data_IF_323902958297
#
_entry.id   IF_323902958297
#
_cell.length_a   1.000
_cell.length_b   1.000
_cell.length_c   1.000
_cell.angle_alpha   90.00
_cell.angle_beta   90.00
_cell.angle_gamma   90.00
#
_symmetry.space_group_name_H-M   'P 1'
#
loop_
_entity.id
_entity.type
_entity.pdbx_description
1 polymer ?
#
# COMPACT_ATOMS: atom_id res chain seq x y z
N UNK A 1 21.26 25.14 -32.64
CA UNK A 1 20.72 25.49 -31.76
C UNK A 1 21.75 24.29 -31.08
N UNK A 2 22.85 24.64 -30.18
CA UNK A 2 23.57 23.45 -29.21
C UNK A 2 22.91 22.96 -28.45
N UNK A 3 23.00 21.50 -28.36
CA UNK A 3 22.35 20.89 -27.10
C UNK A 3 22.12 21.24 -25.62
N UNK A 4 22.90 22.52 -25.14
CA UNK A 4 23.18 23.12 -23.96
C UNK A 4 22.06 24.32 -23.85
N UNK A 5 21.76 24.80 -24.91
CA UNK A 5 20.80 26.17 -25.04
C UNK A 5 19.52 25.65 -24.83
N UNK A 6 19.13 24.22 -25.52
CA UNK A 6 17.71 23.48 -25.17
C UNK A 6 17.16 23.22 -24.03
N UNK A 7 18.20 23.32 -22.73
CA UNK A 7 18.61 22.48 -21.99
C UNK A 7 18.29 23.85 -20.72
N UNK A 8 18.98 24.94 -21.21
CA UNK A 8 18.72 26.20 -20.16
C UNK A 8 17.40 26.76 -20.90
N UNK A 9 16.45 26.68 -22.40
CA UNK A 9 15.38 26.92 -22.38
C UNK A 9 13.71 26.02 -21.79
N UNK A 10 14.79 24.76 -21.42
CA UNK A 10 13.50 23.74 -20.58
C UNK A 10 13.85 24.11 -19.02
N UNK A 11 14.89 24.50 -18.37
CA UNK A 11 14.73 24.93 -17.01
C UNK A 11 14.55 26.17 -16.74
N UNK A 12 14.28 27.27 -17.19
CA UNK A 12 13.46 28.37 -17.47
C UNK A 12 12.03 28.95 -17.73
N UNK A 13 11.30 27.78 -18.29
CA UNK A 13 9.66 27.84 -18.46
C UNK A 13 9.24 27.39 -17.69
N UNK A 14 8.48 28.11 -17.02
CA UNK A 14 7.23 27.40 -15.98
C UNK A 14 6.08 26.57 -16.84
N UNK A 15 5.80 26.29 -17.91
CA UNK A 15 5.21 25.73 -19.03
C UNK A 15 5.94 24.87 -19.85
N UNK A 16 5.07 23.51 -18.96
CA UNK A 16 5.58 22.32 -19.73
C UNK A 16 4.09 21.82 -20.79
N UNK A 17 3.14 22.53 -20.99
CA UNK A 17 2.53 22.93 -22.70
C UNK A 17 2.91 22.78 -23.34
N UNK A 18 4.15 23.47 -23.59
CA UNK A 18 4.97 24.09 -25.17
C UNK A 18 5.58 22.58 -25.80
N UNK A 19 5.85 21.86 -25.25
CA UNK A 19 6.34 20.74 -25.95
C UNK A 19 5.52 19.85 -26.84
N UNK A 20 3.80 19.66 -25.72
CA UNK A 20 2.82 18.83 -26.85
C UNK A 20 2.07 20.19 -27.77
N UNK A 21 1.92 20.86 -27.55
CA UNK A 21 1.79 21.90 -28.98
C UNK A 21 2.89 22.47 -30.26
N UNK A 22 4.24 22.06 -30.00
CA UNK A 22 4.93 22.00 -31.12
C UNK A 22 5.13 20.67 -31.91
N UNK A 23 4.34 19.29 -31.40
CA UNK A 23 4.28 18.38 -31.91
C UNK A 23 3.43 18.18 -32.97
N UNK A 24 2.13 18.90 -32.55
CA UNK A 24 0.90 18.92 -32.88
C UNK A 24 0.87 19.69 -34.46
N UNK A 25 1.41 21.14 -34.26
CA UNK A 25 1.51 22.11 -35.66
C UNK A 25 2.68 21.40 -36.67
N UNK A 26 3.71 20.08 -36.59
CA UNK A 26 4.20 20.26 -37.76
C UNK A 26 4.16 18.58 -38.14
N UNK A 27 2.93 17.74 -37.65
CA UNK A 27 2.36 16.36 -38.59
C UNK A 27 3.93 15.03 -38.35
N UNK A 28 5.20 15.86 -37.58
CA UNK A 28 6.39 15.12 -37.54
C UNK A 28 6.23 14.39 -36.46
N UNK A 29 5.64 13.43 -36.13
CA UNK A 29 6.04 12.03 -35.22
C UNK A 29 7.11 11.65 -35.21
N UNK A 30 8.59 11.93 -34.61
CA UNK A 30 9.73 11.86 -34.89
C UNK A 30 10.37 11.86 -33.32
N UNK A 31 9.51 10.74 -32.59
CA UNK A 31 10.04 10.66 -31.32
C UNK A 31 11.66 10.91 -31.04
N UNK A 32 11.77 12.23 -30.59
CA UNK A 32 13.42 12.17 -30.11
C UNK A 32 13.81 11.23 -29.15
N UNK A 33 15.19 10.54 -30.03
CA UNK A 33 15.96 9.29 -29.16
C UNK A 33 17.00 9.95 -28.27
N UNK A 34 16.64 10.18 -26.57
CA UNK A 34 17.91 10.92 -26.32
C UNK A 34 18.66 9.76 -26.15
N UNK A 35 19.98 10.25 -26.48
CA UNK A 35 21.29 8.86 -26.29
C UNK A 35 21.50 8.55 -24.78
N UNK A 36 21.86 7.51 -24.19
CA UNK A 36 21.82 6.90 -22.65
C UNK A 36 22.35 7.91 -21.45
N UNK A 37 23.56 8.59 -22.00
CA UNK A 37 23.98 10.04 -21.33
C UNK A 37 22.36 10.91 -20.86
N UNK A 38 22.33 11.46 -22.22
CA UNK A 38 21.29 12.59 -21.96
C UNK A 38 19.86 12.12 -21.47
N UNK A 39 19.65 10.89 -21.11
CA UNK A 39 18.44 10.66 -20.57
C UNK A 39 18.72 10.33 -19.04
N UNK A 40 20.09 9.85 -18.28
CA UNK A 40 20.54 9.93 -17.32
C UNK A 40 20.53 11.54 -16.79
N UNK A 41 20.87 12.55 -17.69
CA UNK A 41 21.08 13.60 -17.06
C UNK A 41 19.30 14.24 -16.94
N UNK A 42 18.21 13.92 -18.03
CA UNK A 42 17.42 14.45 -18.00
C UNK A 42 16.71 13.70 -16.53
N UNK A 43 16.65 12.79 -16.86
CA UNK A 43 15.85 12.08 -15.47
C UNK A 43 16.54 12.67 -14.00
N UNK A 44 17.62 13.15 -13.93
CA UNK A 44 18.61 13.57 -12.77
C UNK A 44 17.57 15.37 -12.42
N UNK A 45 17.77 15.84 -13.66
CA UNK A 45 17.17 17.26 -13.32
C UNK A 45 15.28 17.11 -12.97
N UNK A 46 14.67 16.51 -13.36
CA UNK A 46 13.38 15.93 -13.39
C UNK A 46 13.18 15.37 -11.96
N UNK A 47 14.51 15.05 -11.55
CA UNK A 47 14.22 14.59 -9.72
C UNK A 47 14.42 16.03 -9.17
N UNK A 48 15.73 16.56 -9.47
CA UNK A 48 15.45 17.93 -8.56
C UNK A 48 14.57 19.11 -9.05
N UNK A 49 14.00 19.10 -9.65
CA UNK A 49 12.91 20.13 -10.03
C UNK A 49 11.84 19.29 -8.63
N UNK A 50 11.87 17.58 -8.72
CA UNK A 50 10.56 17.30 -7.92
C UNK A 50 11.11 17.51 -6.46
N UNK A 51 12.11 17.65 -6.11
CA UNK A 51 12.52 18.00 -4.90
C UNK A 51 12.34 19.50 -4.44
N UNK A 52 12.67 20.51 -5.40
CA UNK A 52 12.67 21.62 -4.84
C UNK A 52 11.50 22.56 -4.83
N UNK A 53 10.31 21.66 -6.09
CA UNK A 53 8.70 22.13 -5.71
C UNK A 53 8.22 21.31 -4.02
N UNK A 54 8.78 20.22 -3.51
CA UNK A 54 8.64 19.26 -2.47
C UNK A 54 8.97 20.49 -1.01
N UNK A 55 10.28 21.15 -1.42
CA UNK A 55 10.71 21.55 -0.32
C UNK A 55 9.97 23.06 0.06
N UNK A 56 9.15 23.44 -1.51
CA UNK A 56 8.72 24.65 -1.76
C UNK A 56 7.82 25.00 -0.96
N UNK A 57 6.44 23.55 -1.01
CA UNK A 57 5.18 23.22 -0.65
C UNK A 57 5.54 23.18 1.04
N UNK A 58 6.55 22.53 1.81
CA UNK A 58 6.67 22.39 2.43
C UNK A 58 7.61 23.40 4.02
N UNK A 59 8.30 24.54 2.69
CA UNK A 59 8.25 25.97 3.25
C UNK A 59 7.03 26.43 3.39
N UNK A 60 6.32 26.69 2.18
CA UNK A 60 5.37 27.78 2.28
C UNK A 60 4.02 26.90 3.37
N UNK A 61 3.96 25.83 3.70
CA UNK A 61 3.18 25.14 5.01
C UNK A 61 3.47 25.59 6.46
N UNK A 62 4.82 25.35 6.39
CA UNK A 62 5.75 25.76 7.26
C UNK A 62 5.39 27.09 7.95
N UNK A 63 5.49 28.32 7.29
CA UNK A 63 5.70 29.64 6.98
C UNK A 63 3.73 30.18 7.78
N UNK A 64 2.92 29.57 6.84
CA UNK A 64 1.37 29.68 6.84
C UNK A 64 1.27 29.65 8.07
N UNK A 65 1.63 27.91 8.42
CA UNK A 65 1.23 27.09 10.26
C UNK A 65 1.93 28.35 11.00
N UNK A 66 2.91 28.64 10.88
CA UNK A 66 3.45 29.62 12.58
C UNK A 66 2.87 31.02 12.37
N UNK A 67 2.07 31.09 11.43
CA UNK A 67 1.40 32.67 11.19
C UNK A 67 -0.26 32.67 11.77
N UNK A 68 -0.87 30.95 12.00
CA UNK A 68 -2.03 30.77 12.26
C UNK A 68 -2.21 30.89 13.16
N UNK A 69 -3.65 31.62 13.77
CA UNK A 69 -4.46 31.76 15.37
C UNK A 69 -5.27 31.15 15.29
N UNK A 70 -4.70 29.54 16.06
CA UNK A 70 -5.87 28.38 16.24
C UNK A 70 -6.85 28.60 16.91
N UNK A 71 -6.92 29.93 17.94
CA UNK A 71 -8.14 30.36 18.78
C UNK A 71 -9.38 30.71 17.99
N UNK A 72 -8.96 31.17 16.45
CA UNK A 72 -10.20 31.50 15.04
C UNK A 72 -10.57 30.16 15.00
N UNK A 73 -10.00 28.94 15.25
CA UNK A 73 -11.34 27.55 14.12
C UNK A 73 -12.24 27.81 15.24
N UNK A 74 -13.73 28.58 14.33
CA UNK A 74 -14.85 28.44 14.71
C UNK A 74 -15.44 26.57 14.65
N UNK A 75 -15.63 26.24 15.58
CA UNK A 75 -16.40 24.83 15.56
C UNK A 75 -17.51 24.99 14.43
N UNK A 76 -17.31 23.90 13.25
CA UNK A 76 -18.01 24.28 12.43
C UNK A 76 -19.06 23.85 12.85
N UNK A 77 -20.28 24.53 12.88
CA UNK A 77 -21.38 24.61 13.14
C UNK A 77 -21.89 23.08 14.23
N UNK A 78 -23.46 23.08 14.56
CA UNK A 78 -23.91 22.18 15.50
C UNK A 78 -23.79 20.90 14.59
N UNK A 79 -23.07 19.96 14.84
CA UNK A 79 -23.05 19.03 14.21
C UNK A 79 -24.10 18.20 14.87
N UNK A 80 -25.35 17.78 14.53
CA UNK A 80 -26.23 16.69 14.99
C UNK A 80 -26.28 15.20 14.31
N UNK A 81 -25.76 14.24 15.10
CA UNK A 81 -25.89 13.02 15.13
C UNK A 81 -26.98 12.59 14.47
N UNK A 82 -26.88 11.45 13.98
CA UNK A 82 -28.26 10.48 13.84
C UNK A 82 -28.83 9.68 14.72
N UNK A 83 -29.92 9.31 15.03
CA UNK A 83 -30.64 8.66 16.04
C UNK A 83 -30.45 7.67 15.93
N UNK A 84 -30.15 6.97 14.72
CA UNK A 84 -29.36 5.76 14.87
C UNK A 84 -28.24 6.01 13.87
N UNK A 85 -27.01 5.26 14.54
CA UNK A 85 -26.22 5.07 14.04
C UNK A 85 -26.32 4.04 13.09
N UNK A 86 -25.99 4.22 11.56
CA UNK A 86 -26.14 2.91 10.41
C UNK A 86 -24.55 2.21 10.64
N UNK A 87 -23.81 2.44 11.53
CA UNK A 87 -22.39 1.60 11.58
C UNK A 87 -22.73 0.68 12.69
N UNK A 88 -23.20 0.52 13.52
CA UNK A 88 -23.66 -0.17 14.71
C UNK A 88 -23.68 -1.33 14.91
N UNK A 89 -24.04 -2.19 13.67
CA UNK A 89 -24.72 -3.52 13.33
C UNK A 89 -23.20 -3.98 12.71
N UNK A 90 -22.13 -3.29 12.26
CA UNK A 90 -20.98 -3.36 11.57
C UNK A 90 -19.80 -3.21 12.82
N UNK A 91 -20.01 -2.68 13.66
CA UNK A 91 -18.85 -1.86 14.56
C UNK A 91 -19.62 -3.17 15.69
N UNK A 92 -20.59 -3.67 16.03
CA UNK A 92 -20.93 -4.45 17.13
C UNK A 92 -19.65 -5.93 16.74
N UNK A 93 -19.19 -5.87 15.59
CA UNK A 93 -18.48 -6.94 15.02
C UNK A 93 -16.91 -6.99 15.17
N UNK A 94 -16.77 -5.78 15.22
CA UNK A 94 -15.07 -5.73 15.57
C UNK A 94 -14.09 -6.35 16.63
N UNK A 95 -13.29 -6.20 16.08
CA UNK A 95 -12.46 -7.04 17.63
C UNK A 95 -11.97 -5.27 18.04
N UNK A 96 -11.61 -5.79 19.75
CA UNK A 96 -11.26 -4.39 21.01
C UNK A 96 -10.42 -3.89 20.21
N UNK A 97 -8.69 -4.53 19.43
CA UNK A 97 -8.14 -3.73 18.88
C UNK A 97 -8.44 -2.68 17.72
N UNK A 98 -9.07 -3.27 16.84
CA UNK A 98 -9.86 -2.21 16.00
C UNK A 98 -10.07 -0.89 16.18
N UNK A 99 -11.26 -1.41 17.31
CA UNK A 99 -12.65 -0.14 18.14
C UNK A 99 -11.49 0.77 18.75
N UNK A 100 -10.47 -0.31 19.66
CA UNK A 100 -9.32 0.93 20.09
C UNK A 100 -8.26 1.59 19.79
N UNK A 101 -8.04 1.14 18.13
CA UNK A 101 -7.36 2.11 17.14
C UNK A 101 -8.49 2.96 16.37
N UNK A 102 -8.70 2.60 16.04
CA UNK A 102 -10.37 3.64 15.67
C UNK A 102 -10.93 4.63 16.34
N UNK A 103 -10.97 4.66 17.76
CA UNK A 103 -11.09 5.36 18.83
C UNK A 103 -9.82 6.20 19.35
N UNK A 104 -8.62 5.80 19.46
CA UNK A 104 -7.66 6.43 19.41
C UNK A 104 -7.32 7.51 18.24
N UNK A 105 -7.30 7.12 16.87
CA UNK A 105 -6.96 8.21 15.93
C UNK A 105 -8.11 8.92 16.49
N UNK A 106 -9.47 9.01 16.51
CA UNK A 106 -10.57 10.50 16.67
C UNK A 106 -10.16 11.22 17.86
N UNK A 107 -9.87 10.71 19.10
CA UNK A 107 -9.07 10.95 20.37
C UNK A 107 -8.27 12.34 19.52
N UNK A 108 -7.45 11.87 19.47
CA UNK A 108 -6.31 12.76 18.73
C UNK A 108 -6.70 14.04 17.82
N UNK A 109 -7.57 13.77 17.21
CA UNK A 109 -8.53 14.68 16.51
C UNK A 109 -9.23 16.13 17.50
N UNK A 110 -9.82 15.40 18.24
CA UNK A 110 -10.79 16.02 19.26
C UNK A 110 -9.16 16.86 20.12
N UNK A 111 -8.37 16.06 20.83
CA UNK A 111 -7.65 16.95 21.80
C UNK A 111 -6.55 17.45 21.36
N UNK A 112 -6.22 17.51 19.94
CA UNK A 112 -5.32 18.11 18.92
C UNK A 112 -6.17 19.05 18.18
N UNK A 113 -6.66 20.31 18.00
CA UNK A 113 -7.66 21.06 17.17
C UNK A 113 -6.31 21.36 15.79
N UNK A 114 -5.24 21.46 16.13
CA UNK A 114 -4.25 21.38 14.74
C UNK A 114 -3.64 20.49 14.22
N UNK A 115 -3.87 19.20 14.17
CA UNK A 115 -3.96 17.92 13.88
C UNK A 115 -5.11 18.04 12.37
N UNK A 116 -3.71 18.14 11.51
CA UNK A 116 -4.76 17.35 10.17
C UNK A 116 -4.67 16.04 9.17
N UNK A 117 -3.17 15.73 9.90
CA UNK A 117 -3.07 14.42 9.16
C UNK A 117 -2.64 13.23 10.03
N UNK A 118 -3.25 12.28 10.18
CA UNK A 118 -2.84 10.91 11.17
C UNK A 118 -2.27 9.90 9.73
N UNK A 119 -0.73 9.73 10.39
CA UNK A 119 -0.62 8.11 9.92
C UNK A 119 -0.77 7.02 10.62
N UNK A 120 -1.69 6.29 10.40
CA UNK A 120 -2.46 5.63 10.84
C UNK A 120 -1.13 3.94 10.55
N UNK A 121 -0.32 3.15 11.02
CA UNK A 121 0.06 2.20 11.35
C UNK A 121 0.00 1.41 11.64
N UNK A 122 -0.90 0.23 10.64
CA UNK A 122 -1.29 -0.83 11.19
C UNK A 122 -1.18 -2.30 10.35
N UNK A 123 -0.62 -3.18 10.94
CA UNK A 123 0.07 -4.28 10.19
C UNK A 123 -0.65 -4.81 8.72
N UNK A 124 0.52 -5.59 8.31
CA UNK A 124 -0.53 -6.33 7.33
C UNK A 124 -1.57 -7.46 8.06
N UNK A 125 -2.91 -7.49 7.34
CA UNK A 125 -3.55 -8.47 8.09
C UNK A 125 -3.94 -8.24 9.41
N UNK A 126 -3.84 -7.40 10.15
CA UNK A 126 -4.53 -7.05 11.40
C UNK A 126 -5.74 -6.37 11.27
N UNK A 127 -6.40 -5.80 10.12
CA UNK A 127 -7.92 -5.53 10.10
C UNK A 127 -8.23 -4.01 10.10
N UNK A 128 -7.36 -3.48 9.12
CA UNK A 128 -7.15 -2.12 8.89
C UNK A 128 -8.54 -1.78 8.87
N UNK A 129 -9.35 -2.27 7.84
CA UNK A 129 -10.90 -1.65 7.61
C UNK A 129 -11.95 -1.70 8.28
N UNK A 130 -11.81 -2.58 9.38
CA UNK A 130 -12.40 -2.73 10.52
C UNK A 130 -11.74 -0.99 11.56
N UNK A 131 -10.77 -0.89 11.76
CA UNK A 131 -10.11 0.26 12.17
C UNK A 131 -10.78 1.53 11.73
N UNK A 132 -10.84 1.71 10.31
CA UNK A 132 -11.28 2.62 9.53
C UNK A 132 -12.77 2.66 9.69
N UNK A 133 -13.76 1.73 10.14
CA UNK A 133 -15.15 1.60 10.22
C UNK A 133 -15.24 1.98 11.62
N UNK A 134 -14.31 1.54 11.96
CA UNK A 134 -14.44 2.41 14.21
C UNK A 134 -13.91 3.55 14.26
N UNK A 135 -13.28 4.08 13.00
CA UNK A 135 -13.35 5.63 13.24
C UNK A 135 -14.33 6.40 12.67
N UNK A 136 -14.78 5.95 11.59
CA UNK A 136 -16.26 6.43 10.98
C UNK A 136 -17.09 6.50 11.58
N UNK A 137 -17.77 5.36 12.59
CA UNK A 137 -18.63 4.79 13.58
C UNK A 137 -18.35 6.19 14.71
N UNK A 138 -17.23 6.56 15.38
CA UNK A 138 -17.03 7.31 16.21
C UNK A 138 -17.12 9.02 15.65
N UNK A 139 -16.62 8.88 14.70
CA UNK A 139 -17.05 10.00 13.89
C UNK A 139 -18.41 10.60 13.33
N UNK A 140 -18.94 9.88 13.09
CA UNK A 140 -20.44 10.15 12.95
C UNK A 140 -21.63 9.91 13.90
N UNK A 141 -21.04 9.25 15.10
CA UNK A 141 -21.49 9.44 16.81
C UNK A 141 -20.91 10.49 17.72
N UNK A 142 -20.04 11.32 17.50
CA UNK A 142 -19.67 12.18 18.42
C UNK A 142 -20.34 13.57 18.37
N UNK A 143 -21.25 14.15 18.89
CA UNK A 143 -21.61 14.96 18.91
C UNK A 143 -21.14 16.68 19.13
N UNK A 144 -19.51 16.83 19.33
CA UNK A 144 -19.26 18.04 19.20
C UNK A 144 -18.49 18.45 17.74
N UNK A 145 -17.76 16.93 17.68
CA UNK A 145 -16.54 17.00 16.81
C UNK A 145 -16.72 15.87 15.47
N UNK A 146 -18.37 15.87 15.49
CA UNK A 146 -18.36 15.09 14.50
C UNK A 146 -18.69 15.13 12.90
N UNK A 147 -18.56 14.43 12.26
CA UNK A 147 -18.38 14.58 11.01
C UNK A 147 -19.65 13.95 10.21
N UNK A 148 -20.29 14.74 9.14
CA UNK A 148 -21.66 13.88 8.35
C UNK A 148 -21.51 13.17 7.53
N UNK A 149 -21.89 11.56 7.51
CA UNK A 149 -21.67 10.61 6.24
C UNK A 149 -21.39 10.87 5.12
N UNK A 150 -22.01 11.86 4.76
CA UNK A 150 -21.66 12.28 2.98
C UNK A 150 -20.71 13.22 2.72
N UNK A 151 -19.49 13.60 3.77
CA UNK A 151 -18.55 14.21 4.03
C UNK A 151 -17.71 13.18 4.67
N UNK A 152 -17.73 11.98 4.53
CA UNK A 152 -16.29 10.79 4.99
C UNK A 152 -16.40 10.17 3.63
N UNK A 153 -15.36 9.85 3.03
CA UNK A 153 -14.55 8.81 2.33
C UNK A 153 -13.57 8.17 2.24
N UNK A 154 -13.23 7.16 1.93
CA UNK A 154 -12.45 6.32 1.70
C UNK A 154 -11.75 6.26 0.31
N UNK A 155 -10.36 6.34 0.21
CA UNK A 155 -9.72 6.72 -1.10
C UNK A 155 -8.49 5.74 -1.21
N UNK A 156 -8.48 5.06 -2.28
CA UNK A 156 -7.33 4.30 -2.69
C UNK A 156 -6.53 4.66 -3.89
N UNK A 157 -5.40 5.17 -3.86
CA UNK A 157 -4.42 4.96 -5.00
C UNK A 157 -4.54 3.40 -5.91
N UNK A 158 -4.80 2.47 -4.94
CA UNK A 158 -5.06 1.79 -6.00
C UNK A 158 -5.59 1.40 -6.53
N UNK A 159 -5.77 0.49 -8.12
CA UNK A 159 -6.59 0.59 -9.16
C UNK A 159 -7.84 -1.11 -9.30
N UNK A 160 -7.38 -1.40 -8.14
CA UNK A 160 -8.33 -2.66 -8.13
C UNK A 160 -9.18 -2.98 -7.70
N UNK A 161 -10.55 -3.27 -8.32
CA UNK A 161 -11.82 -3.85 -8.60
C UNK A 161 -11.84 -4.86 -7.48
N UNK A 162 -10.94 -5.73 -7.27
CA UNK A 162 -11.18 -6.50 -5.79
C UNK A 162 -11.08 -5.84 -4.86
N UNK A 163 -10.31 -4.80 -4.39
CA UNK A 163 -10.11 -4.03 -3.20
C UNK A 163 -11.51 -3.35 -3.02
N UNK A 164 -12.24 -2.73 -4.41
CA UNK A 164 -13.41 -1.87 -3.99
C UNK A 164 -14.28 -2.93 -3.60
N UNK A 165 -14.37 -3.88 -4.31
CA UNK A 165 -15.49 -5.01 -3.80
C UNK A 165 -15.41 -5.43 -2.35
N UNK A 166 -14.09 -5.83 -1.70
CA UNK A 166 -14.09 -6.37 -0.62
C UNK A 166 -14.25 -5.17 0.23
N UNK A 167 -13.99 -4.49 0.01
CA UNK A 167 -14.54 -3.04 1.13
C UNK A 167 -15.77 -2.18 1.26
N UNK A 168 -16.33 -2.68 0.25
CA UNK A 168 -17.90 -2.26 0.59
C UNK A 168 -18.45 -3.14 1.03
N UNK A 169 -18.51 -4.63 0.99
CA UNK A 169 -18.59 -5.53 1.37
C UNK A 169 -18.89 -5.16 2.99
N UNK A 170 -17.67 -5.07 3.37
CA UNK A 170 -17.20 -4.88 4.82
C UNK A 170 -18.00 -3.16 5.10
N UNK A 171 -18.78 -2.51 4.69
CA UNK A 171 -19.35 -1.40 5.30
C UNK A 171 -21.10 -1.24 4.97
N UNK A 172 -21.96 0.20 5.29
CA UNK A 172 -23.48 -0.02 5.02
C UNK A 172 -23.34 0.23 3.73
N UNK A 173 -24.93 -0.57 2.97
CA UNK A 173 -24.33 -0.05 1.47
C UNK A 173 -24.53 1.59 1.22
N UNK A 174 -25.33 1.99 2.06
CA UNK A 174 -25.58 3.67 2.21
C UNK A 174 -24.04 4.44 2.01
N UNK A 175 -23.30 3.33 2.63
CA UNK A 175 -21.95 4.47 1.93
C UNK A 175 -20.76 4.04 1.23
N UNK A 176 -21.19 2.94 0.39
CA UNK A 176 -20.92 2.06 -0.43
C UNK A 176 -20.34 3.59 -1.52
N UNK A 177 -20.92 4.78 -1.71
CA UNK A 177 -20.84 6.10 -3.29
C UNK A 177 -19.79 6.66 -2.64
N UNK A 178 -18.85 6.26 -1.01
CA UNK A 178 -18.28 7.27 -0.53
C UNK A 178 -16.53 6.15 -0.46
N UNK A 179 -16.93 5.18 -1.21
CA UNK A 179 -15.56 4.40 -1.12
C UNK A 179 -15.18 4.11 -2.78
N UNK A 180 -14.04 4.86 -2.44
CA UNK A 180 -13.64 4.71 -4.43
C UNK A 180 -11.76 4.97 -4.20
N UNK A 181 -11.88 4.46 -5.48
CA UNK A 181 -10.56 3.94 -6.07
C UNK A 181 -9.82 5.28 -7.05
N UNK A 182 -8.67 4.63 -7.51
CA UNK A 182 -7.86 5.46 -8.41
C UNK A 182 -8.10 5.68 -9.81
N UNK A 183 -9.10 5.06 -9.96
CA UNK A 183 -9.79 5.38 -11.20
C UNK A 183 -11.36 6.46 -11.05
N UNK A 184 -11.23 6.47 -10.44
CA UNK A 184 -12.56 7.17 -9.45
C UNK A 184 -11.74 9.13 -9.44
N UNK A 185 -11.01 8.92 -9.60
CA UNK A 185 -9.84 10.35 -9.22
C UNK A 185 -10.72 11.79 -9.38
N UNK A 186 -11.23 12.08 -10.44
CA UNK A 186 -12.52 12.82 -11.14
C UNK A 186 -13.60 13.04 -9.94
N UNK A 187 -13.96 11.88 -9.61
CA UNK A 187 -15.55 11.59 -9.07
C UNK A 187 -14.76 12.58 -7.59
N UNK A 188 -14.18 11.76 -7.01
CA UNK A 188 -13.57 12.30 -5.58
C UNK A 188 -12.82 13.79 -5.64
N UNK A 189 -12.05 14.24 -6.63
CA UNK A 189 -12.22 15.77 -6.56
C UNK A 189 -13.45 16.64 -6.65
N UNK A 190 -14.25 15.98 -7.39
CA UNK A 190 -15.46 16.75 -7.09
C UNK A 190 -16.40 16.48 -6.25
N UNK A 191 -16.65 15.68 -5.41
CA UNK A 191 -17.32 15.20 -4.09
C UNK A 191 -16.66 15.75 -3.24
N UNK A 192 -15.51 16.00 -3.20
CA UNK A 192 -14.78 17.02 -2.23
C UNK A 192 -14.73 18.35 -2.15
N UNK A 193 -14.81 18.87 -3.74
CA UNK A 193 -14.63 20.28 -3.38
C UNK A 193 -15.80 21.26 -3.00
N UNK A 194 -14.89 22.23 -2.25
CA UNK A 194 -15.96 23.02 -1.74
C UNK A 194 -16.70 22.41 -0.55
N UNK A 195 -16.14 21.17 -0.07
CA UNK A 195 -16.95 20.33 1.26
C UNK A 195 -15.76 20.91 2.42
N UNK A 196 -16.99 21.37 3.35
CA UNK A 196 -16.70 21.21 4.85
C UNK A 196 -16.47 20.25 5.86
N UNK A 197 -15.81 20.29 6.78
CA UNK A 197 -16.40 19.10 7.76
C UNK A 197 -15.57 17.55 7.43
N UNK A 198 -14.86 17.74 6.71
CA UNK A 198 -14.66 16.57 5.99
C UNK A 198 -13.73 15.55 6.64
N UNK A 199 -13.67 14.20 6.92
CA UNK A 199 -12.89 13.28 7.25
C UNK A 199 -12.37 11.92 5.78
N UNK A 200 -11.26 12.51 5.50
CA UNK A 200 -10.67 11.53 4.54
C UNK A 200 -9.83 10.69 4.50
N UNK A 201 -9.78 9.52 4.33
CA UNK A 201 -9.62 8.18 4.82
C UNK A 201 -8.79 7.42 3.67
N UNK A 202 -7.48 7.51 3.49
CA UNK A 202 -6.52 7.08 2.85
C UNK A 202 -6.00 5.62 2.90
N UNK A 203 -6.24 4.34 1.72
CA UNK A 203 -5.99 3.42 2.18
C UNK A 203 -4.41 2.77 1.16
N UNK A 204 -4.01 2.26 1.59
CA UNK A 204 -2.87 1.75 0.93
C UNK A 204 -2.01 2.93 0.36
N UNK A 205 -1.45 4.19 1.32
CA UNK A 205 -0.76 4.94 0.94
C UNK A 205 0.27 5.09 0.18
N UNK A 206 1.00 4.28 0.77
CA UNK A 206 2.16 4.04 -0.12
C UNK A 206 2.31 4.05 -1.38
N UNK A 207 1.01 3.50 -1.91
CA UNK A 207 0.77 3.50 -3.62
C UNK A 207 0.92 4.55 -4.25
N UNK A 208 0.80 6.19 -3.65
CA UNK A 208 -0.19 7.07 -4.57
C UNK A 208 0.53 8.33 -4.25
N UNK A 209 1.19 8.26 -3.21
CA UNK A 209 1.67 9.44 -2.17
C UNK A 209 3.19 10.10 -3.17
N UNK A 210 4.16 9.35 -3.80
CA UNK A 210 4.78 9.72 -4.86
C UNK A 210 4.20 11.07 -5.56
N UNK A 211 5.43 12.15 -5.73
CA UNK A 211 5.50 13.28 -6.49
C UNK A 211 4.64 12.95 -7.45
N UNK A 212 3.63 13.76 -7.97
CA UNK A 212 2.46 13.47 -9.42
C UNK A 212 2.20 12.44 -9.79
N UNK A 213 1.95 11.01 -8.94
CA UNK A 213 0.84 10.02 -8.12
C UNK A 213 -0.56 10.49 -7.94
N UNK A 214 -1.24 9.42 -7.39
CA UNK A 214 -2.87 9.91 -7.74
C UNK A 214 -2.91 10.63 -6.31
N UNK A 215 -2.46 10.60 -5.18
CA UNK A 215 -2.58 11.44 -4.19
C UNK A 215 -1.90 12.60 -4.46
N UNK A 216 -1.08 12.85 -4.31
CA UNK A 216 -0.30 13.83 -4.52
C UNK A 216 -1.46 15.27 -5.83
N UNK A 217 -1.94 14.53 -6.85
CA UNK A 217 -2.71 14.75 -8.15
C UNK A 217 -4.43 15.29 -7.17
N UNK A 218 -4.67 14.74 -6.05
CA UNK A 218 -6.01 14.76 -5.53
C UNK A 218 -5.60 15.65 -4.46
N UNK A 219 -4.67 16.13 -3.91
CA UNK A 219 -4.15 17.33 -2.93
C UNK A 219 -3.93 18.45 -3.62
N UNK A 220 -3.37 18.43 -4.87
CA UNK A 220 -3.07 19.60 -5.43
C UNK A 220 -4.15 19.86 -6.24
N UNK A 221 -5.13 19.15 -6.50
CA UNK A 221 -6.41 19.43 -7.02
C UNK A 221 -7.34 20.14 -6.31
N UNK A 222 -7.62 19.68 -4.91
CA UNK A 222 -8.21 20.52 -4.21
C UNK A 222 -7.44 21.66 -2.76
N UNK A 223 -6.14 22.29 -2.97
CA UNK A 223 -5.59 22.54 -2.67
C UNK A 223 -5.32 22.40 -1.27
N UNK A 224 -5.28 21.20 -1.16
CA UNK A 224 -5.03 20.57 0.69
C UNK A 224 -3.48 20.62 1.09
N UNK A 225 -2.76 21.05 0.46
CA UNK A 225 -1.52 21.52 0.70
C UNK A 225 -1.50 23.01 1.59
N UNK A 226 -2.80 23.69 1.08
CA UNK A 226 -2.38 24.85 1.52
C UNK A 226 -3.16 24.77 3.05
N UNK A 227 -2.29 25.69 4.13
CA UNK A 227 -2.58 25.57 5.52
C UNK A 227 -3.99 26.41 5.74
N UNK A 228 -4.49 27.29 4.80
CA UNK A 228 -6.07 28.18 5.35
C UNK A 228 -7.01 27.36 4.87
N UNK A 229 -6.88 26.39 3.54
CA UNK A 229 -7.91 25.61 3.14
C UNK A 229 -8.09 24.77 3.80
N UNK A 230 -7.21 23.97 4.44
CA UNK A 230 -7.63 23.08 5.29
C UNK A 230 -8.36 22.75 6.97
N UNK A 231 -7.84 24.27 7.52
CA UNK A 231 -8.06 24.76 8.78
C UNK A 231 -9.60 25.21 8.73
N UNK A 232 -9.58 26.14 7.60
CA UNK A 232 -10.71 27.00 7.30
C UNK A 232 -12.30 25.99 6.61
N UNK A 233 -11.97 24.76 5.91
CA UNK A 233 -12.59 23.71 5.95
C UNK A 233 -12.73 22.84 6.81
N UNK A 234 -11.93 22.70 8.14
CA UNK A 234 -12.25 21.63 8.81
C UNK A 234 -11.73 20.26 8.16
N UNK A 235 -10.67 20.14 7.26
CA UNK A 235 -10.49 18.84 6.67
C UNK A 235 -9.53 17.85 7.54
N UNK A 236 -9.75 16.40 7.67
CA UNK A 236 -9.39 15.93 8.36
C UNK A 236 -8.56 14.58 7.47
N UNK A 237 -7.39 14.39 7.30
CA UNK A 237 -7.28 12.78 6.57
C UNK A 237 -6.59 11.80 7.40
N UNK A 238 -6.57 10.77 7.51
CA UNK A 238 -6.15 9.66 7.92
C UNK A 238 -5.73 8.50 6.84
N UNK A 239 -4.12 8.27 6.95
CA UNK A 239 -3.92 7.35 6.20
C UNK A 239 -3.07 6.62 6.70
N UNK A 240 -3.94 5.18 5.76
CA UNK A 240 -3.35 3.35 6.47
C UNK A 240 -2.72 3.11 6.01
N UNK A 241 -1.80 2.61 5.79
CA UNK A 241 -0.20 1.85 5.61
C UNK A 241 0.17 0.50 6.92
N UNK A 242 0.62 -0.09 5.64
CA UNK A 242 1.73 -1.22 6.59
C UNK A 242 2.93 -1.09 6.70
N UNK A 243 3.74 -0.12 5.69
CA UNK A 243 4.59 0.10 5.63
C UNK A 243 5.02 1.41 5.51
N UNK A 244 5.10 2.16 7.14
CA UNK A 244 5.16 3.24 7.04
C UNK A 244 6.74 4.33 6.32
N UNK A 245 7.66 3.54 6.39
CA UNK A 245 9.01 3.91 5.76
C UNK A 245 9.04 4.89 5.04
N UNK A 246 8.38 4.70 3.98
CA UNK A 246 7.91 5.61 2.47
C UNK A 246 7.54 6.78 2.98
N UNK A 247 6.18 6.52 3.90
CA UNK A 247 5.32 7.84 3.86
C UNK A 247 5.71 9.13 4.64
N UNK A 248 6.79 8.44 6.18
CA UNK A 248 6.91 9.15 7.02
C UNK A 248 7.58 10.59 6.42
N UNK A 249 8.29 10.59 5.43
CA UNK A 249 8.97 11.73 5.03
C UNK A 249 7.59 12.96 4.54
N UNK A 250 6.98 12.07 4.40
CA UNK A 250 5.77 12.86 3.69
C UNK A 250 5.04 13.66 4.63
N UNK A 251 5.29 13.02 5.96
CA UNK A 251 4.59 13.62 7.18
C UNK A 251 4.94 15.11 7.38
N UNK A 252 6.53 15.05 7.22
CA UNK A 252 7.38 16.15 7.18
C UNK A 252 6.97 17.81 6.37
N UNK A 253 5.95 17.37 5.58
CA UNK A 253 4.81 18.46 4.50
C UNK A 253 4.14 19.20 5.50
N UNK A 254 3.37 18.40 6.69
CA UNK A 254 2.15 18.69 7.77
C UNK A 254 3.11 19.17 8.79
N UNK A 255 4.14 19.20 8.90
CA UNK A 255 4.80 20.07 10.34
C UNK A 255 4.37 19.30 11.40
N UNK A 256 3.79 20.08 12.39
CA UNK A 256 3.30 20.04 13.92
C UNK A 256 1.77 19.49 13.46
N UNK A 257 1.43 19.17 12.37
CA UNK A 257 -0.13 18.96 12.26
C UNK A 257 -0.64 17.40 11.85
N UNK A 258 0.90 17.00 11.88
CA UNK A 258 0.82 15.12 11.59
C UNK A 258 1.57 14.87 12.91
N UNK A 259 0.74 13.48 13.25
CA UNK A 259 1.11 12.08 13.77
C UNK A 259 1.20 10.79 13.34
N UNK A 260 1.78 10.09 14.00
CA UNK A 260 1.91 8.58 13.59
C UNK A 260 1.38 7.97 15.02
N UNK A 261 0.38 7.23 14.53
CA UNK A 261 -0.60 6.31 15.53
C UNK A 261 -0.17 4.89 15.06
N UNK A 262 0.12 3.77 15.82
CA UNK A 262 0.57 2.34 15.60
C UNK A 262 -0.87 1.53 16.09
N UNK A 263 -1.46 0.60 15.04
CA UNK A 263 -2.61 -0.24 15.72
C UNK A 263 -1.90 -1.45 16.53
N UNK A 264 -2.39 -1.36 18.20
CA UNK A 264 -2.21 -2.25 19.30
C UNK A 264 -2.68 -3.86 18.77
N UNK A 265 -1.48 -4.70 18.18
CA UNK A 265 -1.93 -6.03 17.91
C UNK A 265 -1.77 -7.12 18.99
N UNK A 266 -2.63 -7.96 19.32
CA UNK A 266 -2.98 -8.88 20.55
C UNK A 266 -1.34 -9.63 20.50
N UNK A 267 -1.25 -10.62 21.20
CA UNK A 267 -0.59 -11.74 21.22
C UNK A 267 -0.31 -12.67 20.08
N UNK A 268 -1.79 -13.16 19.93
CA UNK A 268 -2.23 -13.86 18.69
C UNK A 268 -2.51 -13.59 17.39
N UNK A 269 -1.75 -12.41 17.34
CA UNK A 269 -1.69 -11.64 15.78
C UNK A 269 -0.18 -12.48 15.28
N UNK A 270 0.12 -13.04 13.96
CA UNK A 270 1.18 -13.71 13.85
C UNK A 270 1.82 -12.21 12.73
N UNK A 271 2.90 -11.85 13.62
CA UNK A 271 3.53 -10.84 12.83
C UNK A 271 5.01 -10.96 11.92
N UNK A 272 5.62 -10.29 10.95
CA UNK A 272 7.05 -10.90 10.63
C UNK A 272 7.57 -10.65 11.45
N UNK A 273 7.95 -10.33 12.11
CA UNK A 273 8.97 -10.99 13.65
C UNK A 273 9.04 -12.23 13.98
N UNK A 274 7.61 -12.57 14.56
CA UNK A 274 7.51 -14.22 14.88
C UNK A 274 7.44 -14.78 13.97
N UNK A 275 7.36 -15.04 12.89
CA UNK A 275 7.69 -15.70 11.54
C UNK A 275 8.98 -15.90 11.39
N UNK A 276 9.46 -14.57 11.33
CA UNK A 276 11.02 -14.86 11.63
C UNK A 276 11.71 -15.60 12.44
N UNK A 277 11.19 -15.22 14.09
CA UNK A 277 11.90 -15.94 15.43
C UNK A 277 11.21 -17.65 15.16
N UNK A 278 9.79 -17.65 14.42
CA UNK A 278 9.50 -18.77 14.31
C UNK A 278 10.50 -19.97 13.17
N UNK A 279 11.54 -19.26 12.75
CA UNK A 279 12.21 -19.84 11.42
C UNK A 279 11.27 -20.39 10.22
N UNK A 280 10.71 -19.14 9.90
CA UNK A 280 9.66 -19.73 8.87
C UNK A 280 9.76 -18.82 7.67
N UNK A 281 11.09 -17.57 7.78
CA UNK A 281 11.02 -17.15 6.56
C UNK A 281 12.81 -17.35 6.03
N UNK A 282 12.81 -17.66 5.05
CA UNK A 282 14.19 -18.03 4.19
C UNK A 282 14.32 -16.87 2.80
N UNK A 283 15.78 -16.99 2.50
CA UNK A 283 16.13 -16.09 1.60
C UNK A 283 15.70 -16.52 0.24
N UNK A 284 14.81 -15.45 -0.70
CA UNK A 284 14.30 -16.39 -1.95
C UNK A 284 16.14 -16.85 -2.99
N UNK A 285 15.86 -17.07 -3.95
CA UNK A 285 17.07 -17.40 -5.00
C UNK A 285 16.42 -17.45 -5.73
N UNK A 286 17.39 -17.22 -7.59
CA UNK A 286 16.82 -17.21 -8.58
C UNK A 286 15.83 -18.27 -9.33
N UNK A 287 14.69 -18.76 -9.74
CA UNK A 287 14.04 -19.96 -10.02
C UNK A 287 13.83 -19.97 -11.62
N UNK A 288 14.36 -18.80 -12.47
CA UNK A 288 14.50 -17.97 -13.58
C UNK A 288 15.60 -19.25 -14.26
N UNK A 289 16.82 -19.17 -14.02
CA UNK A 289 18.00 -19.59 -14.83
C UNK A 289 17.58 -21.07 -15.54
N UNK A 290 18.14 -20.97 -16.77
CA UNK A 290 17.88 -21.43 -18.23
C UNK A 290 19.19 -21.41 -19.19
N UNK A 291 19.17 -22.60 -19.67
CA UNK A 291 20.69 -22.65 -20.30
C UNK A 291 19.63 -22.71 -22.01
N UNK A 292 19.64 -21.53 -22.46
CA UNK A 292 19.03 -21.40 -24.10
C UNK A 292 20.05 -22.27 -24.98
N UNK A 293 21.12 -22.56 -24.87
CA UNK A 293 21.61 -23.44 -26.04
C UNK A 293 21.67 -25.18 -25.45
N UNK A 294 21.59 -25.47 -24.14
CA UNK A 294 20.80 -26.87 -24.30
C UNK A 294 19.39 -26.97 -24.26
N UNK A 295 18.61 -25.81 -23.88
CA UNK A 295 17.14 -26.06 -23.40
C UNK A 295 16.66 -26.86 -22.72
N UNK A 296 17.83 -27.06 -21.31
CA UNK A 296 17.69 -27.38 -20.16
C UNK A 296 17.51 -26.35 -18.72
N UNK A 297 17.20 -27.15 -17.71
CA UNK A 297 17.30 -26.26 -16.69
C UNK A 297 18.65 -26.24 -16.22
N UNK A 298 18.92 -24.88 -16.04
CA UNK A 298 20.69 -24.70 -15.27
C UNK A 298 20.55 -24.85 -14.17
N UNK A 299 21.83 -25.63 -13.92
CA UNK A 299 22.77 -26.16 -12.25
C UNK A 299 22.17 -25.36 -11.41
N UNK A 300 21.92 -24.08 -11.10
CA UNK A 300 21.73 -22.66 -10.41
C UNK A 300 20.00 -23.00 -10.08
N UNK A 301 19.38 -22.80 -10.73
CA UNK A 301 18.06 -23.18 -11.01
C UNK A 301 17.68 -24.43 -10.00
N UNK A 302 18.03 -25.44 -10.93
CA UNK A 302 17.88 -26.72 -10.84
C UNK A 302 17.84 -26.82 -8.60
N UNK A 303 19.26 -26.55 -7.99
CA UNK A 303 19.88 -26.36 -6.94
C UNK A 303 19.10 -25.76 -6.28
N UNK A 304 18.20 -24.64 -6.21
CA UNK A 304 17.22 -23.17 -6.24
C UNK A 304 16.11 -23.72 -5.66
N UNK A 305 15.82 -24.61 -6.17
CA UNK A 305 14.38 -25.36 -6.39
C UNK A 305 14.51 -26.81 -5.49
N UNK A 306 15.51 -27.86 -5.57
CA UNK A 306 15.67 -28.54 -4.74
C UNK A 306 15.83 -28.37 -3.21
N UNK A 307 16.35 -27.04 -3.07
CA UNK A 307 16.04 -26.46 -1.56
C UNK A 307 14.42 -26.74 -1.48
N UNK A 308 13.76 -26.75 -1.54
CA UNK A 308 12.34 -26.55 -1.56
C UNK A 308 11.65 -27.81 -1.10
N UNK A 309 12.19 -28.76 -1.62
CA UNK A 309 11.99 -30.22 -1.41
C UNK A 309 11.64 -30.58 0.26
N UNK A 310 12.72 -30.22 0.43
CA UNK A 310 12.78 -30.65 2.39
C UNK A 310 11.48 -30.29 2.85
N UNK A 311 11.39 -29.11 2.91
CA UNK A 311 10.18 -28.55 3.42
C UNK A 311 8.92 -29.62 2.88
N UNK A 312 8.52 -29.28 1.62
CA UNK A 312 7.51 -29.83 1.33
C UNK A 312 7.45 -31.73 1.71
N UNK A 313 8.39 -32.33 2.27
CA UNK A 313 8.33 -34.02 2.79
C UNK A 313 8.18 -33.60 3.85
N UNK A 314 8.63 -32.81 4.74
CA UNK A 314 8.61 -32.49 6.22
C UNK A 314 7.06 -31.75 6.61
N UNK A 315 5.93 -31.74 5.71
CA UNK A 315 4.66 -31.92 6.00
C UNK A 315 3.75 -32.65 5.85
N UNK A 316 3.10 -32.73 7.09
CA UNK A 316 2.14 -34.19 7.23
C UNK A 316 0.97 -34.25 6.70
N UNK A 317 0.72 -33.30 5.44
CA UNK A 317 -0.59 -33.48 4.24
C UNK A 317 0.01 -32.59 2.93
N UNK A 318 -1.15 -32.86 2.43
CA UNK A 318 -0.57 -31.95 0.77
C UNK A 318 -1.02 -30.56 1.28
N UNK A 319 -0.60 -29.25 0.23
CA UNK A 319 -0.39 -28.41 0.56
C UNK A 319 -0.46 -27.38 -0.94
N UNK A 320 -0.77 -26.89 -0.75
CA UNK A 320 -0.86 -25.53 -2.34
C UNK A 320 0.12 -24.39 -1.70
N UNK A 321 1.55 -24.18 -2.86
CA UNK A 321 2.58 -23.77 -2.89
C UNK A 321 2.32 -22.38 -3.86
N UNK A 322 2.58 -21.37 -3.45
CA UNK A 322 2.15 -20.38 -3.90
C UNK A 322 3.56 -19.61 -5.01
N UNK A 323 3.73 -19.76 -5.95
CA UNK A 323 5.10 -19.42 -6.57
C UNK A 323 4.96 -17.98 -7.66
N UNK A 324 5.33 -16.94 -6.85
CA UNK A 324 5.55 -16.02 -7.59
C UNK A 324 6.53 -15.66 -8.83
N UNK A 325 6.47 -15.64 -10.04
CA UNK A 325 7.08 -15.55 -10.93
C UNK A 325 7.21 -14.34 -11.78
N UNK A 326 7.71 -14.05 -12.54
CA UNK A 326 8.45 -12.89 -13.36
C UNK A 326 7.38 -13.26 -14.56
N UNK A 327 7.16 -12.15 -15.31
CA UNK A 327 6.50 -12.19 -16.58
C UNK A 327 7.00 -12.44 -17.48
N UNK A 328 6.03 -12.83 -18.71
CA UNK A 328 6.11 -13.17 -20.21
C UNK A 328 7.08 -14.86 -19.74
N UNK A 329 8.01 -14.71 -21.15
CA UNK A 329 8.66 -16.13 -21.42
C UNK A 329 9.59 -16.62 -19.47
N UNK A 330 9.85 -15.91 -19.12
CA UNK A 330 10.42 -16.14 -17.27
C UNK A 330 9.62 -17.13 -16.36
N UNK A 331 8.25 -16.85 -17.05
CA UNK A 331 6.73 -17.27 -16.12
C UNK A 331 6.82 -18.63 -16.17
N UNK A 332 7.30 -19.22 -17.99
CA UNK A 332 7.27 -20.40 -18.55
C UNK A 332 8.36 -21.10 -17.89
N UNK A 333 9.34 -20.31 -18.21
CA UNK A 333 10.15 -21.06 -17.65
C UNK A 333 10.44 -21.28 -16.61
N UNK A 334 10.17 -20.57 -15.43
CA UNK A 334 10.15 -20.83 -14.15
C UNK A 334 9.03 -22.60 -13.72
N UNK A 335 8.28 -22.68 -14.58
CA UNK A 335 7.21 -23.35 -14.87
C UNK A 335 7.67 -25.13 -15.17
N UNK A 336 8.51 -24.74 -15.91
CA UNK A 336 9.73 -26.30 -17.01
C UNK A 336 10.53 -26.02 -15.53
N UNK A 337 11.29 -25.65 -15.22
CA UNK A 337 12.31 -25.84 -14.42
C UNK A 337 11.45 -26.51 -13.03
N UNK A 338 10.41 -26.11 -12.33
CA UNK A 338 9.70 -26.84 -11.37
C UNK A 338 9.28 -28.29 -12.10
N UNK A 339 8.68 -28.26 -13.07
CA UNK A 339 8.01 -29.56 -13.57
C UNK A 339 9.19 -30.58 -13.57
N UNK A 340 10.64 -30.00 -14.16
CA UNK A 340 11.90 -31.09 -14.49
C UNK A 340 12.08 -31.26 -12.75
N UNK A 341 12.26 -30.80 -11.97
CA UNK A 341 13.16 -31.18 -10.44
C UNK A 341 11.73 -31.76 -9.48
N UNK A 342 10.37 -31.62 -9.83
CA UNK A 342 9.52 -32.29 -9.33
C UNK A 342 9.28 -33.65 -10.03
N UNK A 343 9.70 -33.96 -11.21
CA UNK A 343 9.92 -35.46 -11.84
C UNK A 343 10.64 -36.18 -10.98
N UNK A 344 11.71 -35.99 -10.42
CA UNK A 344 12.57 -36.70 -9.58
C UNK A 344 12.31 -36.69 -7.84
N UNK A 345 11.30 -36.01 -7.67
CA UNK A 345 10.51 -36.07 -6.75
C UNK A 345 10.06 -37.50 -6.20
N UNK A 346 9.86 -37.47 -5.00
CA UNK A 346 9.01 -39.15 -4.17
C UNK A 346 7.63 -39.18 -3.93
N UNK A 347 6.87 -37.39 -4.13
CA UNK A 347 5.81 -37.65 -3.30
C UNK A 347 4.99 -36.90 -4.84
N UNK A 348 3.77 -37.20 -4.92
CA UNK A 348 2.51 -36.57 -5.83
C UNK A 348 2.97 -34.88 -6.02
N UNK A 349 2.97 -34.55 -7.53
CA UNK A 349 2.21 -33.22 -7.12
C UNK A 349 1.23 -32.56 -8.83
N UNK A 350 1.12 -31.56 -8.88
CA UNK A 350 0.54 -31.01 -9.50
C UNK A 350 0.74 -29.23 -9.76
N UNK A 351 0.96 -28.59 -11.12
CA UNK A 351 1.56 -27.67 -11.58
C UNK A 351 0.10 -26.83 -11.89
N UNK A 352 -0.19 -25.74 -11.89
CA UNK A 352 -1.24 -24.61 -12.17
C UNK A 352 -0.84 -23.49 -12.11
N UNK A 353 -1.39 -22.77 -13.72
CA UNK A 353 -1.03 -21.22 -13.29
C UNK A 353 -2.34 -20.95 -13.24
N UNK A 354 -2.22 -19.68 -12.21
CA UNK A 354 -3.43 -18.99 -11.87
C UNK A 354 -4.60 -18.57 -12.32
N UNK A 355 -3.87 -18.64 -13.67
CA UNK A 355 -5.07 -17.96 -14.94
C UNK A 355 -6.20 -18.75 -15.58
N UNK A 356 -5.59 -20.51 -14.88
CA UNK A 356 -6.70 -21.35 -14.57
C UNK A 356 -7.59 -21.86 -13.80
N UNK A 357 -7.74 -20.59 -12.54
CA UNK A 357 -8.19 -21.05 -11.34
C UNK A 357 -9.52 -19.37 -11.45
N UNK A 358 -10.17 -20.30 -11.98
CA UNK A 358 -11.66 -18.55 -11.66
C UNK A 358 -11.65 -18.09 -11.10
N UNK A 359 -11.97 -18.68 -9.22
CA UNK A 359 -12.42 -18.68 -8.12
C UNK A 359 -10.70 -18.96 -7.36
N UNK A 360 -10.05 -18.29 -7.03
CA UNK A 360 -8.43 -18.01 -6.20
C UNK A 360 -8.64 -18.58 -4.73
N UNK A 361 -9.81 -17.84 -4.05
CA UNK A 361 -9.48 -18.39 -2.52
C UNK A 361 -10.82 -19.32 -2.30
N UNK A 362 -11.76 -19.59 -3.12
CA UNK A 362 -12.93 -20.69 -2.84
C UNK A 362 -11.70 -21.97 -3.36
N UNK A 363 -11.39 -21.81 -4.28
CA UNK A 363 -9.90 -23.30 -4.63
C UNK A 363 -8.86 -23.65 -3.47
N UNK A 364 -8.63 -22.53 -3.00
CA UNK A 364 -7.67 -23.19 -1.44
C UNK A 364 -7.81 -22.71 -0.27
N UNK A 365 -9.41 -22.98 -0.47
CA UNK A 365 -10.41 -22.94 0.78
C UNK A 365 -10.01 -24.62 1.26
N UNK A 366 -9.95 -25.79 0.21
CA UNK A 366 -10.24 -27.02 0.65
C UNK A 366 -8.60 -27.51 0.36
N UNK A 367 -8.62 -29.06 0.74
CA UNK A 367 -7.13 -29.50 0.97
C UNK A 367 -6.89 -29.84 -0.75
N UNK A 368 -5.72 -29.77 -1.05
CA UNK A 368 -5.46 -30.34 -2.43
C UNK A 368 -5.34 -31.97 -2.32
N UNK A 369 -5.90 -32.76 -3.51
CA UNK A 369 -5.20 -34.10 -3.52
C UNK A 369 -4.33 -34.45 -3.54
N UNK A 370 -3.11 -33.51 -4.22
CA UNK A 370 -1.63 -33.86 -4.42
C UNK A 370 -0.96 -32.20 -3.79
N UNK A 371 0.40 -32.37 -3.46
CA UNK A 371 1.06 -31.12 -3.40
C UNK A 371 0.93 -30.15 -4.00
N UNK A 372 0.09 -29.26 -4.44
CA UNK A 372 -0.55 -28.30 -5.46
C UNK A 372 0.39 -26.93 -6.12
N UNK A 373 1.23 -26.79 -6.88
CA UNK A 373 2.05 -25.35 -7.13
C UNK A 373 1.46 -24.48 -7.93
N UNK A 374 1.29 -23.49 -7.24
CA UNK A 374 -0.14 -22.37 -7.90
C UNK A 374 1.19 -21.21 -8.78
N UNK A 375 1.21 -20.97 -10.00
CA UNK A 375 1.94 -19.50 -10.61
C UNK A 375 1.27 -18.80 -10.61
N UNK A 376 1.95 -17.69 -10.08
CA UNK A 376 1.12 -16.56 -10.02
C UNK A 376 2.21 -15.46 -10.33
N UNK A 377 1.88 -14.52 -11.35
CA UNK A 377 2.37 -13.67 -12.20
C UNK A 377 1.95 -12.21 -11.56
N UNK A 378 1.33 -11.30 -11.20
CA UNK A 378 1.20 -10.27 -10.77
C UNK A 378 -0.13 -9.82 -9.41
N UNK A 379 -1.08 -11.02 -9.02
CA UNK A 379 -1.76 -11.64 -7.81
C UNK A 379 -1.61 -11.10 -6.78
N UNK A 380 -1.90 -11.12 -5.68
CA UNK A 380 -1.59 -11.06 -4.21
C UNK A 380 -0.67 -10.03 -3.76
N UNK A 381 -0.23 -8.51 -4.85
CA UNK A 381 0.47 -7.86 -4.02
C UNK A 381 0.01 -7.15 -2.53
N UNK A 382 -1.15 -6.63 -3.00
CA UNK A 382 -1.68 -6.08 -1.73
C UNK A 382 -3.17 -6.25 -1.43
N UNK A 383 -3.79 -6.06 0.38
CA UNK A 383 -4.67 -6.06 0.48
C UNK A 383 -5.58 -7.34 0.08
N UNK A 384 -4.84 -8.67 -0.79
CA UNK A 384 -5.73 -9.42 -0.40
C UNK A 384 -5.88 -11.06 0.67
N UNK A 385 -6.86 -11.23 1.23
CA UNK A 385 -6.86 -11.91 2.65
C UNK A 385 -6.84 -13.31 1.40
N UNK A 386 -5.81 -14.72 2.49
CA UNK A 386 -6.04 -15.97 1.82
C UNK A 386 -6.35 -16.74 2.72
N UNK A 387 -7.30 -17.92 2.06
CA UNK A 387 -7.29 -18.93 3.46
C UNK A 387 -6.03 -20.07 3.65
N UNK A 388 -5.74 -19.84 4.85
CA UNK A 388 -4.31 -20.25 5.21
C UNK A 388 -4.29 -21.25 5.36
N UNK A 389 -5.06 -22.49 5.53
CA UNK A 389 -5.04 -23.54 6.56
C UNK A 389 -4.39 -24.84 6.01
N UNK A 390 -4.19 -24.48 4.59
CA UNK A 390 -3.81 -25.40 3.38
C UNK A 390 -2.67 -24.52 2.55
N UNK A 391 -2.00 -24.09 2.49
CA UNK A 391 -0.81 -23.33 2.22
C UNK A 391 0.46 -24.10 2.80
N UNK A 392 1.16 -24.11 2.66
CA UNK A 392 2.72 -24.54 2.11
C UNK A 392 3.63 -23.69 1.90
N UNK A 393 4.27 -23.66 1.20
CA UNK A 393 5.41 -23.00 0.89
C UNK A 393 4.63 -21.70 -0.49
N UNK A 394 5.37 -20.33 0.21
CA UNK A 394 4.92 -19.08 -0.27
C UNK A 394 6.20 -18.39 -1.11
N UNK A 395 6.64 -18.44 -2.31
CA UNK A 395 7.84 -18.33 -2.93
C UNK A 395 7.54 -16.81 -3.80
N UNK A 396 8.25 -15.69 -3.16
CA UNK A 396 8.37 -14.37 -3.71
C UNK A 396 9.16 -14.67 -4.74
N UNK A 397 8.86 -13.65 -6.17
CA UNK A 397 9.63 -13.40 -7.18
C UNK A 397 11.03 -13.11 -6.81
N UNK A 398 12.50 -13.62 -7.30
CA UNK A 398 13.35 -13.39 -6.93
C UNK A 398 13.62 -11.34 -8.20
N UNK A 399 14.57 -10.67 -7.34
CA UNK A 399 14.97 -9.44 -7.66
C UNK A 399 16.10 -8.72 -7.38
N UNK A 400 17.25 -8.83 -7.99
CA UNK A 400 18.10 -7.62 -8.19
C UNK A 400 18.08 -6.68 -6.61
N UNK A 401 16.68 -5.84 -6.69
CA UNK A 401 16.42 -5.05 -5.74
C UNK A 401 15.35 -4.71 -5.36
N UNK A 402 15.32 -5.00 -4.41
CA UNK A 402 13.69 -5.36 -3.87
C UNK A 402 13.20 -3.95 -3.27
N UNK A 403 12.16 -4.39 -3.09
CA UNK A 403 11.36 -2.84 -2.53
C UNK A 403 10.53 -3.50 -1.47
N UNK A 404 11.13 -2.92 -0.36
CA UNK A 404 10.54 -3.37 0.81
C UNK A 404 9.14 -3.63 1.08
N UNK A 405 8.78 -2.64 0.76
CA UNK A 405 6.81 -2.54 0.41
C UNK A 405 6.59 -3.60 -0.29
N UNK A 406 7.08 -3.49 -1.19
CA UNK A 406 6.43 -5.12 -2.44
C UNK A 406 6.75 -6.23 -1.56
N UNK A 407 7.57 -6.31 -0.84
CA UNK A 407 8.18 -7.48 -0.22
C UNK A 407 7.16 -8.07 1.27
N UNK A 408 7.13 -6.74 2.04
CA UNK A 408 6.53 -6.87 3.40
C UNK A 408 5.02 -6.99 2.97
N UNK A 409 4.65 -6.74 2.23
CA UNK A 409 3.08 -6.76 1.63
C UNK A 409 2.92 -7.73 0.59
N UNK A 410 3.69 -8.54 0.27
CA UNK A 410 3.69 -9.48 -0.85
C UNK A 410 3.37 -10.69 -0.12
N UNK A 411 4.19 -11.87 -0.46
CA UNK A 411 3.77 -13.09 -0.20
C UNK A 411 3.54 -13.05 1.37
N UNK A 412 4.72 -12.55 1.73
CA UNK A 412 5.17 -12.82 3.06
C UNK A 412 4.15 -12.24 4.50
N UNK A 413 3.25 -11.25 3.89
CA UNK A 413 2.25 -10.35 4.27
C UNK A 413 0.56 -10.98 4.51
N UNK A 414 0.73 -12.37 3.56
CA UNK A 414 -0.06 -13.44 3.62
C UNK A 414 -0.16 -14.17 4.48
N UNK A 415 1.00 -14.27 5.47
CA UNK A 415 1.18 -15.85 6.29
C UNK A 415 1.33 -14.57 7.65
N UNK A 416 1.10 -13.57 7.35
CA UNK A 416 0.59 -12.58 8.73
C UNK A 416 -0.53 -12.56 9.24
N UNK A 417 -1.15 -12.04 10.24
CA UNK A 417 -2.56 -11.79 10.68
C UNK A 417 -2.81 -13.08 11.30
N UNK A 418 -4.38 -13.22 11.88
CA UNK A 418 -4.60 -14.50 12.83
C UNK A 418 -5.07 -15.72 11.71
N UNK A 419 -5.48 -16.64 12.46
CA UNK A 419 -5.33 -17.86 11.96
C UNK A 419 -4.28 -18.59 11.19
N UNK A 420 -3.25 -17.98 11.88
CA UNK A 420 -1.99 -18.82 10.92
C UNK A 420 -2.32 -20.43 10.81
N UNK A 421 -1.41 -20.65 9.90
CA UNK A 421 -1.19 -22.52 9.80
C UNK A 421 0.57 -22.25 10.11
N UNK A 422 1.02 -22.99 11.38
CA UNK A 422 2.36 -23.06 11.53
C UNK A 422 3.42 -24.01 10.53
N UNK A 423 2.76 -24.56 9.85
CA UNK A 423 3.79 -24.98 8.99
C UNK A 423 4.14 -24.24 7.57
N UNK A 424 3.20 -23.10 7.49
CA UNK A 424 3.91 -22.39 6.11
C UNK A 424 5.02 -21.76 6.19
N UNK A 425 5.54 -21.89 5.19
CA UNK A 425 6.95 -21.01 5.33
C UNK A 425 6.96 -19.87 3.70
N UNK A 426 8.00 -19.24 4.47
CA UNK A 426 7.90 -18.00 2.85
C UNK A 426 9.37 -17.69 2.44
N UNK A 427 9.60 -17.69 1.11
CA UNK A 427 11.01 -17.68 0.36
C UNK A 427 10.64 -16.08 0.01
N UNK A 428 11.48 -15.17 0.35
CA UNK A 428 11.42 -13.64 0.32
C UNK A 428 12.79 -13.23 0.55
N UNK A 429 12.91 -11.91 0.57
CA UNK A 429 14.76 -11.16 1.03
C UNK A 429 14.43 -10.80 2.40
N UNK A 430 15.06 -11.89 2.91
CA UNK A 430 15.18 -11.82 4.52
C UNK A 430 15.90 -10.40 4.89
N UNK A 431 16.76 -10.13 4.66
CA UNK A 431 17.52 -8.50 5.18
C UNK A 431 16.38 -8.08 5.62
N UNK A 432 15.19 -7.79 4.86
CA UNK A 432 13.95 -7.01 5.29
C UNK A 432 13.11 -7.33 6.72
N UNK A 433 13.25 -8.80 7.34
CA UNK A 433 12.61 -9.35 8.17
C UNK A 433 13.90 -8.81 9.20
N UNK A 434 15.01 -8.52 9.00
CA UNK A 434 16.16 -8.10 10.54
C UNK A 434 15.40 -6.91 10.87
N UNK A 435 15.45 -7.03 12.44
CA UNK A 435 14.63 -5.81 13.32
C UNK A 435 15.15 -4.65 13.11
N UNK A 436 13.90 -3.99 12.50
CA UNK A 436 14.35 -2.72 12.16
C UNK A 436 14.29 -2.14 13.28
N UNK A 437 15.38 -1.68 13.75
CA UNK A 437 15.82 -0.74 15.10
C UNK A 437 15.30 0.48 14.16
N UNK A 438 13.66 0.39 14.94
CA UNK A 438 13.13 2.12 14.91
C UNK A 438 13.97 2.80 15.77
N UNK A 439 14.91 4.05 15.01
CA UNK A 439 15.05 4.98 15.61
C UNK A 439 14.15 6.09 16.15
N UNK A 440 13.47 5.58 17.31
CA UNK A 440 12.59 6.32 18.08
C UNK A 440 13.31 7.59 18.27
N UNK A 441 13.44 8.37 17.69
CA UNK A 441 13.87 9.92 18.26
C UNK A 441 12.65 10.06 19.27
N UNK A 442 13.01 9.84 20.45
CA UNK A 442 12.07 10.64 21.18
C UNK A 442 12.14 12.19 21.18
N UNK A 443 10.75 12.47 20.07
CA UNK A 443 11.17 13.98 20.66
C UNK A 443 10.67 14.12 21.88
N UNK A 444 11.57 14.83 22.47
CA UNK A 444 11.31 15.61 23.72
C UNK A 444 9.90 16.05 23.90
N UNK A 445 9.14 16.00 24.45
CA UNK A 445 8.08 16.60 24.96
C UNK A 445 8.70 17.36 26.19
N UNK A 446 9.36 18.75 25.73
CA UNK A 446 9.54 19.52 27.08
C UNK A 446 8.14 19.80 27.62
N UNK A 447 7.60 20.23 28.94
CA UNK A 447 6.52 20.62 29.58
C UNK A 447 6.73 22.38 29.37
N UNK A 448 5.70 22.70 29.04
CA UNK A 448 5.48 24.19 28.89
C UNK A 448 3.87 24.45 29.69
#
# INVERSE_FOLDING_TARGET
MKPWDYLFFILNRKDTTFFTNMSYKQGISKRIILEPQQTKVVQKLKKLKRLRQKLDIQKDFKTQFSNFRFDHIRHVGHYKPPTVNPFDTYFSKLFNNQKQFGDSIFNNYVENLSLVHTLAVAPTQSGKTGSMLSLIHKAVSHKIHGVPIENIFIFTAHSSKEWLLQTRERFPPMFHDNILHRNNLKQIIQKLKNKTNVLLILDEVQIGMKFYQTLFKLFRALNYYNFDTIFKHNIKIVSFTATPNSIEQDLSLWNNSGIVVNMPVPDAYLSHQKLLESNRVFQFKDLTCFDENTNTVNSEAYDNISEILPFIRNMHSTKYHIIRTPRAKLHDVTIQNFNHVLLQSDFPFQLISETTIPDFDSFIASPPLKHTFIFIKDKLRCAKTLHKLHLGILYERFVKRPIYDTIIQGLAGRLTGYHSNENSVVFTHLPFFAPIQFKHSPSAFLPF
#
